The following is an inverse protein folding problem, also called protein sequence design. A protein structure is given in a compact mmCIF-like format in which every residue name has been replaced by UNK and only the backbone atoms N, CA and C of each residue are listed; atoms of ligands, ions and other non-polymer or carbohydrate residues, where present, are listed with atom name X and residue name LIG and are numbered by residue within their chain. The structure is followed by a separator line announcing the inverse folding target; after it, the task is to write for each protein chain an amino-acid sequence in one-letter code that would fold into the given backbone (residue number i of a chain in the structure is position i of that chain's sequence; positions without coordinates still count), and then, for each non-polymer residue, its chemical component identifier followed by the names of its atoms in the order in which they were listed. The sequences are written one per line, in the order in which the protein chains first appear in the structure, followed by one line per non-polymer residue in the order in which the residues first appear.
data_IF_409328109034
#
_entry.id   IF_409328109034
#
_cell.length_a   1.000
_cell.length_b   1.000
_cell.length_c   1.000
_cell.angle_alpha   90.00
_cell.angle_beta   90.00
_cell.angle_gamma   90.00
#
_symmetry.space_group_name_H-M   'P 1'
#
loop_
_entity.id
_entity.type
_entity.pdbx_description
1 polymer ?
#
# COMPACT_ATOMS: atom_id res chain seq x y z
N UNK A 1 1.67 1.47 -27.08
CA UNK A 1 0.34 1.24 -26.64
C UNK A 1 -0.49 1.05 -25.33
N UNK A 2 0.12 -0.08 -24.41
CA UNK A 2 -0.11 -1.16 -23.37
C UNK A 2 -0.40 0.09 -22.28
N UNK A 3 1.11 0.83 -22.20
CA UNK A 3 1.42 2.27 -21.32
C UNK A 3 0.58 3.56 -20.99
N UNK A 4 0.18 3.71 -22.43
CA UNK A 4 -0.70 4.89 -22.29
C UNK A 4 -2.07 4.50 -21.44
N UNK A 5 -2.52 3.37 -22.34
CA UNK A 5 -4.11 2.87 -21.66
C UNK A 5 -3.82 2.63 -19.93
N UNK A 6 -2.80 2.41 -19.51
CA UNK A 6 -3.14 2.03 -18.13
C UNK A 6 -2.45 3.55 -17.76
N UNK A 7 -2.04 4.53 -17.89
CA UNK A 7 -2.38 5.77 -18.06
C UNK A 7 -3.60 6.49 -17.95
N UNK A 8 -4.42 6.27 -18.71
CA UNK A 8 -5.38 6.69 -18.91
C UNK A 8 -6.52 6.18 -17.72
N UNK A 9 -6.37 4.81 -17.50
CA UNK A 9 -6.96 3.84 -16.25
C UNK A 9 -6.59 4.35 -15.00
N UNK A 10 -4.99 5.35 -14.48
CA UNK A 10 -5.04 6.09 -13.75
C UNK A 10 -5.36 6.94 -13.57
N UNK A 11 -5.81 7.92 -15.13
CA UNK A 11 -6.48 8.93 -14.46
C UNK A 11 -8.10 9.10 -14.61
N UNK A 12 -8.63 7.76 -15.14
CA UNK A 12 -9.85 7.77 -14.45
C UNK A 12 -10.13 7.25 -13.51
N UNK A 13 -9.31 6.59 -12.46
CA UNK A 13 -9.38 6.49 -10.87
C UNK A 13 -9.07 7.74 -10.15
N UNK A 14 -8.32 9.19 -10.50
CA UNK A 14 -8.39 10.23 -10.02
C UNK A 14 -8.97 10.80 -9.38
N UNK A 15 -10.03 10.63 -11.16
CA UNK A 15 -11.14 11.35 -11.03
C UNK A 15 -13.23 10.16 -10.64
N UNK A 16 -13.04 9.09 -10.33
CA UNK A 16 -13.95 8.51 -10.36
C UNK A 16 -13.58 7.21 -9.34
N UNK A 17 -14.40 6.88 -8.85
CA UNK A 17 -14.41 5.34 -7.63
C UNK A 17 -14.29 4.67 -8.65
N UNK A 18 -13.47 3.47 -8.31
CA UNK A 18 -13.05 2.18 -8.86
C UNK A 18 -14.50 1.55 -9.97
N UNK A 19 -15.40 1.08 -9.31
CA UNK A 19 -16.80 0.49 -9.86
C UNK A 19 -17.46 1.58 -10.72
N UNK A 20 -17.04 2.74 -10.64
CA UNK A 20 -17.58 3.67 -11.93
C UNK A 20 -16.80 3.70 -13.56
N UNK A 21 -15.48 3.25 -13.14
CA UNK A 21 -14.66 3.26 -14.26
C UNK A 21 -14.98 1.80 -15.47
N UNK A 22 -15.34 2.76 -16.19
CA UNK A 22 -15.73 1.90 -17.59
C UNK A 22 -14.78 1.81 -18.49
N UNK A 23 -14.13 0.54 -19.72
CA UNK A 23 -13.18 0.83 -20.79
C UNK A 23 -13.63 1.92 -21.59
N UNK A 24 -14.69 2.68 -21.69
CA UNK A 24 -14.95 4.04 -22.56
C UNK A 24 -14.29 5.11 -22.09
N UNK A 25 -14.05 4.91 -20.43
CA UNK A 25 -13.59 5.96 -19.84
C UNK A 25 -11.94 6.18 -19.87
N UNK A 26 -11.77 4.66 -19.50
CA UNK A 26 -10.61 4.77 -20.45
C UNK A 26 -9.51 4.76 -21.11
N UNK A 27 -10.68 4.68 -22.53
CA UNK A 27 -10.40 4.69 -23.76
C UNK A 27 -10.09 6.33 -24.14
N UNK A 28 -11.29 7.43 -23.32
CA UNK A 28 -11.11 8.29 -23.50
C UNK A 28 -9.97 9.37 -22.94
N UNK A 29 -9.59 9.08 -21.67
CA UNK A 29 -8.42 9.15 -20.74
C UNK A 29 -7.06 8.93 -21.30
N UNK A 30 -6.93 7.66 -22.64
CA UNK A 30 -5.92 7.32 -23.07
C UNK A 30 -5.67 7.51 -24.53
N UNK A 31 -7.19 8.38 -24.81
CA UNK A 31 -7.06 9.20 -26.25
C UNK A 31 -6.88 7.81 -27.43
N UNK A 32 -7.51 6.57 -27.17
CA UNK A 32 -7.79 6.02 -27.69
C UNK A 32 -9.18 5.47 -28.09
N UNK A 33 -9.32 4.36 -28.98
CA UNK A 33 -10.92 3.37 -29.27
C UNK A 33 -11.32 2.50 -27.98
N UNK A 34 -12.25 2.08 -27.78
CA UNK A 34 -12.60 1.13 -27.06
C UNK A 34 -12.04 -0.47 -27.77
N UNK A 35 -12.49 -0.85 -28.98
CA UNK A 35 -11.49 -1.73 -29.63
C UNK A 35 -10.52 -1.87 -29.58
N UNK A 36 -9.50 -0.52 -29.46
CA UNK A 36 -8.18 -0.75 -28.80
C UNK A 36 -7.61 -1.67 -27.70
N UNK A 37 -8.55 -0.82 -26.54
CA UNK A 37 -8.21 -0.86 -25.34
C UNK A 37 -8.19 -2.74 -24.99
N UNK A 38 -9.94 -2.65 -25.74
CA UNK A 38 -9.83 -4.64 -25.60
C UNK A 38 -8.87 -5.39 -26.06
N UNK A 39 -8.29 -5.01 -27.50
CA UNK A 39 -7.62 -5.70 -28.06
C UNK A 39 -5.93 -5.78 -27.30
N UNK A 40 -5.16 -4.65 -26.70
CA UNK A 40 -4.40 -4.65 -25.59
C UNK A 40 -5.03 -5.23 -24.50
N UNK A 41 -5.88 -5.41 -24.02
CA UNK A 41 -5.85 -5.68 -22.62
C UNK A 41 -7.41 -6.79 -22.37
N UNK A 42 -7.35 -8.04 -23.15
CA UNK A 42 -8.96 -8.88 -23.41
C UNK A 42 -9.40 -9.23 -21.90
N UNK A 43 -8.77 -8.96 -20.96
CA UNK A 43 -9.86 -8.92 -19.54
C UNK A 43 -9.78 -7.40 -18.78
N UNK A 44 -10.57 -6.94 -18.24
CA UNK A 44 -10.69 -6.22 -17.05
C UNK A 44 -9.30 -5.90 -16.20
N UNK A 45 -9.76 -6.97 -15.55
CA UNK A 45 -8.49 -8.14 -14.38
C UNK A 45 -7.17 -7.63 -14.89
N UNK A 46 -6.75 -7.76 -16.21
CA UNK A 46 -5.77 -7.86 -16.66
C UNK A 46 -4.79 -6.36 -16.33
N UNK A 47 -6.29 -5.06 -17.01
CA UNK A 47 -5.64 -4.08 -16.86
C UNK A 47 -5.77 -3.41 -15.55
N UNK A 48 -6.19 -3.92 -14.64
CA UNK A 48 -6.44 -3.34 -12.99
C UNK A 48 -5.33 -3.88 -12.30
N UNK A 49 -4.69 -4.67 -12.72
CA UNK A 49 -3.52 -5.41 -12.03
C UNK A 49 -2.11 -4.53 -12.58
N UNK A 50 -2.13 -4.28 -14.37
CA UNK A 50 -1.26 -3.73 -14.96
C UNK A 50 -0.76 -1.96 -14.26
N UNK A 51 -2.54 -1.64 -14.12
CA UNK A 51 -2.84 -0.56 -13.04
C UNK A 51 -1.82 -0.16 -11.82
N UNK A 52 -2.23 -1.33 -11.12
CA UNK A 52 -1.60 -1.48 -9.74
C UNK A 52 -0.21 -1.58 -10.12
N UNK A 53 0.48 -2.01 -11.01
CA UNK A 53 1.85 -2.42 -11.06
C UNK A 53 2.77 -1.17 -11.66
N UNK A 54 2.25 -0.48 -12.56
CA UNK A 54 2.75 0.81 -12.84
C UNK A 54 2.71 1.74 -11.92
N UNK A 55 1.03 2.29 -11.45
CA UNK A 55 1.14 3.08 -10.59
C UNK A 55 2.37 3.09 -8.98
N UNK A 56 2.34 1.81 -9.08
CA UNK A 56 3.40 1.59 -7.61
C UNK A 56 4.48 1.71 -7.67
N UNK A 57 5.03 1.33 -8.83
CA UNK A 57 6.20 1.57 -9.34
C UNK A 57 6.75 3.47 -10.08
N UNK A 58 6.10 3.68 -10.45
CA UNK A 58 5.77 5.19 -10.32
C UNK A 58 5.79 5.95 -8.78
N UNK A 59 5.39 5.70 -8.13
CA UNK A 59 4.88 5.95 -6.40
C UNK A 59 6.73 5.79 -6.16
N UNK A 60 6.92 4.53 -6.08
CA UNK A 60 7.80 4.36 -5.39
C UNK A 60 9.28 4.12 -5.62
N UNK A 61 9.73 4.02 -7.50
CA UNK A 61 10.65 4.13 -7.55
C UNK A 61 11.14 5.53 -7.57
N UNK A 62 11.10 6.76 -7.62
CA UNK A 62 11.85 7.86 -6.83
C UNK A 62 12.07 7.95 -5.48
N UNK A 63 11.89 7.15 -4.62
CA UNK A 63 11.41 7.21 -3.26
C UNK A 63 12.50 6.11 -2.70
N UNK A 64 13.42 5.46 -3.95
CA UNK A 64 13.60 3.87 -3.28
C UNK A 64 15.35 4.33 -2.85
N UNK A 65 16.15 5.70 -2.93
CA UNK A 65 16.80 6.59 -2.45
C UNK A 65 17.04 6.62 -1.20
N UNK A 66 16.11 6.70 -0.80
CA UNK A 66 15.43 7.67 0.98
C UNK A 66 15.29 5.94 1.60
N UNK A 67 15.23 5.03 1.33
CA UNK A 67 15.07 3.55 1.89
C UNK A 67 16.69 3.05 2.20
N UNK A 68 17.22 3.60 0.97
CA UNK A 68 18.82 2.79 1.03
C UNK A 68 19.64 3.99 2.31
N UNK A 69 19.57 5.21 2.03
CA UNK A 69 19.91 6.06 2.91
C UNK A 69 19.44 6.61 4.25
N UNK A 70 18.10 6.13 4.62
CA UNK A 70 17.51 6.69 5.57
C UNK A 70 16.45 5.64 6.32
N UNK A 71 16.49 4.85 5.27
CA UNK A 71 16.12 3.27 5.94
C UNK A 71 14.99 3.10 5.77
N UNK A 72 13.71 1.93 6.47
CA UNK A 72 12.09 1.87 5.81
C UNK A 72 11.17 2.45 6.65
N UNK A 73 11.69 3.09 7.50
CA UNK A 73 10.73 4.12 8.27
C UNK A 73 10.46 5.46 7.46
N UNK A 74 11.86 5.72 6.77
CA UNK A 74 11.70 7.17 5.90
C UNK A 74 11.14 7.09 4.98
N UNK A 75 11.40 6.02 4.65
CA UNK A 75 10.27 5.51 3.57
C UNK A 75 9.22 5.21 3.12
N UNK A 76 8.92 4.66 4.05
CA UNK A 76 7.27 4.47 4.36
C UNK A 76 6.47 5.45 4.73
N UNK A 77 7.38 6.77 5.61
CA UNK A 77 6.97 8.08 5.84
C UNK A 77 6.76 8.94 4.40
N UNK A 78 7.65 8.68 3.30
CA UNK A 78 7.77 9.84 1.83
C UNK A 78 6.71 8.93 1.08
N UNK A 79 6.45 7.57 1.28
CA UNK A 79 5.21 6.90 0.73
C UNK A 79 3.48 7.77 1.35
N UNK A 80 3.72 8.09 2.73
CA UNK A 80 2.82 8.62 3.34
C UNK A 80 2.42 10.15 2.86
N UNK A 81 3.56 10.67 2.34
CA UNK A 81 3.86 11.90 1.73
C UNK A 81 3.18 11.89 0.61
N UNK A 82 3.45 11.14 -0.52
CA UNK A 82 3.28 10.43 -1.64
C UNK A 82 1.63 10.65 -1.80
N UNK A 83 1.14 10.16 -0.96
CA UNK A 83 -0.53 9.61 -0.71
C UNK A 83 -1.34 10.76 -0.26
N UNK A 84 -0.48 11.73 0.35
CA UNK A 84 -1.31 12.82 0.80
C UNK A 84 -1.47 14.12 -0.51
N UNK A 85 -0.60 13.72 -1.29
CA UNK A 85 -0.47 14.93 -2.51
C UNK A 85 -1.87 14.13 -3.51
N UNK A 86 -1.93 12.79 -3.53
CA UNK A 86 -2.88 11.96 -4.44
C UNK A 86 -3.07 10.29 -3.80
N UNK A 87 -4.28 10.83 -3.19
CA UNK A 87 -5.11 9.67 -2.59
C UNK A 87 -5.88 9.01 -3.38
N UNK A 88 -5.00 9.03 -4.66
CA UNK A 88 -6.37 8.38 -5.86
C UNK A 88 -5.69 6.90 -5.83
N UNK A 89 -4.22 6.47 -5.57
CA UNK A 89 -3.92 5.10 -5.59
C UNK A 89 -4.32 4.47 -4.38
N UNK A 90 -4.75 5.22 -2.95
CA UNK A 90 -4.88 4.82 -1.98
C UNK A 90 -6.33 4.08 -1.93
N UNK A 91 -7.29 4.69 -2.12
CA UNK A 91 -8.41 4.34 -2.79
C UNK A 91 -8.70 3.48 -3.79
N UNK A 92 -7.82 3.62 -4.80
CA UNK A 92 -7.82 2.11 -5.77
C UNK A 92 -7.89 1.22 -5.24
N UNK A 93 -6.48 0.94 -4.47
CA UNK A 93 -5.68 -0.02 -3.34
C UNK A 93 -7.03 -0.25 -2.60
N UNK A 94 -7.49 0.25 -1.71
CA UNK A 94 -8.82 -0.08 -0.91
C UNK A 94 -9.28 -1.05 -1.21
N UNK A 95 -10.32 0.09 -2.44
CA UNK A 95 -11.75 -1.18 -3.04
C UNK A 95 -10.71 -2.38 -3.74
N UNK A 96 -9.49 -2.62 -4.10
CA UNK A 96 -9.23 -4.25 -4.33
C UNK A 96 -8.87 -4.71 -3.30
N UNK A 97 -8.92 -4.51 -1.66
CA UNK A 97 -9.38 -4.81 -0.80
C UNK A 97 -9.93 -6.21 -0.47
N UNK A 98 -12.04 -5.78 -0.86
CA UNK A 98 -12.61 -6.39 -1.17
C UNK A 98 -12.72 -7.56 -2.11
N UNK A 99 -11.76 -7.39 -3.16
CA UNK A 99 -12.11 -8.18 -4.45
C UNK A 99 -10.56 -9.76 -3.89
N UNK A 100 -9.58 -8.86 -3.07
CA UNK A 100 -8.49 -9.92 -2.49
C UNK A 100 -9.66 -10.86 -1.21
N UNK A 101 -10.35 -10.63 -0.56
CA UNK A 101 -10.90 -10.89 0.83
C UNK A 101 -11.95 -12.04 -0.01
N UNK A 102 -12.90 -11.70 -1.25
CA UNK A 102 -13.62 -12.96 -1.82
C UNK A 102 -12.88 -14.05 -2.68
N UNK A 103 -13.31 -15.29 -1.76
CA UNK A 103 -12.17 -16.39 -1.70
C UNK A 103 -12.37 -16.90 -2.95
N UNK A 104 -13.58 -16.77 -4.15
CA UNK A 104 -14.05 -17.44 -4.92
C UNK A 104 -13.45 -16.33 -6.04
N UNK A 105 -13.28 -15.23 -5.98
CA UNK A 105 -12.63 -14.50 -6.74
C UNK A 105 -11.59 -14.76 -7.62
N UNK A 106 -11.16 -14.97 -8.96
CA UNK A 106 -10.06 -15.14 -9.96
C UNK A 106 -8.89 -14.18 -9.34
N UNK A 107 -9.07 -13.28 -9.37
CA UNK A 107 -7.84 -12.03 -9.10
C UNK A 107 -7.32 -12.06 -7.94
N UNK A 108 -8.20 -12.81 -6.52
CA UNK A 108 -7.70 -12.74 -5.22
C UNK A 108 -6.29 -13.40 -5.06
N UNK A 109 -5.93 -14.56 -5.77
CA UNK A 109 -4.84 -14.75 -5.75
C UNK A 109 -3.67 -13.92 -6.00
N UNK A 110 -3.76 -13.39 -7.13
CA UNK A 110 -2.85 -12.66 -7.90
C UNK A 110 -2.90 -11.23 -6.68
N UNK A 111 -3.87 -10.49 -5.83
CA UNK A 111 -3.80 -9.82 -5.35
C UNK A 111 -2.76 -10.31 -4.03
N UNK A 112 -3.04 -11.04 -3.68
CA UNK A 112 -2.31 -11.68 -2.65
C UNK A 112 -0.75 -11.60 -2.82
N UNK A 113 -0.04 -11.92 -3.66
CA UNK A 113 0.85 -12.09 -4.31
C UNK A 113 1.50 -10.57 -4.04
N UNK A 114 0.75 -9.62 -4.49
CA UNK A 114 1.27 -8.20 -4.31
C UNK A 114 1.11 -8.31 -3.24
N UNK A 115 0.49 -8.04 -2.65
CA UNK A 115 0.36 -7.80 -0.63
C UNK A 115 1.34 -8.47 0.21
N UNK A 116 1.78 -9.73 -0.14
CA UNK A 116 3.10 -10.71 -0.16
C UNK A 116 4.51 -10.26 0.04
N UNK A 117 4.31 -9.82 -1.20
CA UNK A 117 5.57 -9.10 -2.05
C UNK A 117 6.02 -7.62 -1.01
N UNK A 118 5.30 -7.00 -0.87
CA UNK A 118 5.54 -5.40 -0.19
C UNK A 118 5.51 -5.83 1.03
N UNK A 119 4.95 -6.57 1.84
CA UNK A 119 5.32 -7.57 3.09
C UNK A 119 6.81 -7.80 2.85
N UNK A 120 7.22 -8.73 2.38
CA UNK A 120 8.48 -9.35 2.32
C UNK A 120 9.65 -8.20 2.06
N UNK A 121 9.12 -7.42 1.40
CA UNK A 121 10.11 -5.88 0.88
C UNK A 121 10.08 -4.99 1.94
N UNK A 122 9.03 -4.90 3.02
CA UNK A 122 9.15 -4.41 4.27
C UNK A 122 10.33 -4.97 5.65
N UNK A 123 10.05 -6.43 5.37
CA UNK A 123 10.23 -7.36 6.23
C UNK A 123 12.34 -7.27 6.34
N UNK A 124 12.39 -7.84 4.69
CA UNK A 124 13.61 -7.45 4.28
C UNK A 124 14.26 -5.93 5.14
N UNK A 125 13.62 -4.98 4.32
CA UNK A 125 14.30 -3.93 4.66
C UNK A 125 14.62 -3.92 5.99
N UNK A 126 13.58 -3.90 6.73
CA UNK A 126 13.63 -3.74 8.40
C UNK A 126 14.89 -5.04 8.53
N UNK A 127 15.09 -5.67 8.65
CA UNK A 127 16.18 -6.70 8.73
C UNK A 127 17.72 -6.30 8.30
N UNK A 128 17.92 -5.38 7.54
CA UNK A 128 18.75 -4.74 6.80
C UNK A 128 19.01 -3.70 7.83
N UNK A 129 18.36 -2.41 8.02
CA UNK A 129 17.99 -1.91 9.32
C UNK A 129 18.39 -1.86 10.42
N UNK A 130 18.17 -3.15 11.50
CA UNK A 130 19.21 -3.93 12.29
C UNK A 130 20.52 -4.03 12.18
N UNK A 131 20.71 -4.63 11.00
CA UNK A 131 22.61 -5.03 10.81
C UNK A 131 23.08 -3.47 10.57
N UNK A 132 22.20 -2.43 10.35
CA UNK A 132 22.98 -1.03 10.08
C UNK A 132 22.90 -0.16 11.51
N UNK A 133 22.07 -0.58 12.24
CA UNK A 133 22.21 0.14 13.27
C UNK A 133 21.27 0.91 13.37
N UNK A 134 20.04 1.01 12.54
CA UNK A 134 19.22 2.16 12.24
C UNK A 134 18.35 1.50 13.27
N UNK A 135 17.62 0.39 13.29
CA UNK A 135 16.73 -0.05 14.22
C UNK A 135 17.50 -1.14 15.11
N UNK A 136 16.83 -1.10 16.48
CA UNK A 136 17.09 -1.63 17.78
C UNK A 136 17.55 -2.87 17.49
N UNK A 137 18.59 -3.75 17.94
CA UNK A 137 18.73 -5.11 18.15
C UNK A 137 17.88 -6.46 18.47
N UNK A 138 16.78 -5.52 19.56
CA UNK A 138 15.65 -6.12 20.29
C UNK A 138 14.19 -6.26 19.09
N UNK A 139 14.40 -5.38 18.26
CA UNK A 139 12.96 -5.97 17.04
C UNK A 139 13.70 -7.13 16.47
N UNK A 140 12.10 -7.80 16.73
CA UNK A 140 11.87 -9.20 15.48
C UNK A 140 11.37 -8.65 14.35
N UNK A 141 11.96 -8.38 13.08
CA UNK A 141 11.82 -7.84 11.90
C UNK A 141 10.26 -8.28 11.36
N UNK A 142 9.82 -9.78 11.55
CA UNK A 142 8.73 -10.49 11.14
C UNK A 142 8.25 -9.43 11.72
N UNK A 143 7.77 -9.62 12.99
CA UNK A 143 6.84 -9.06 13.72
C UNK A 143 7.20 -7.53 14.08
N UNK A 144 8.52 -6.62 13.76
CA UNK A 144 8.15 -5.08 13.05
C UNK A 144 7.40 -5.05 12.12
N UNK A 145 7.79 -5.58 10.72
CA UNK A 145 7.16 -5.29 9.63
C UNK A 145 5.43 -5.57 9.49
N UNK A 146 5.05 -6.89 10.29
CA UNK A 146 3.22 -6.83 10.76
C UNK A 146 3.02 -5.94 11.09
N UNK A 147 3.44 -4.92 12.39
CA UNK A 147 3.46 -4.09 13.11
C UNK A 147 3.08 -2.34 12.20
N UNK A 148 4.34 -2.59 11.80
CA UNK A 148 4.44 -0.89 10.91
C UNK A 148 3.37 -0.94 9.60
N UNK A 149 3.29 -2.62 8.96
CA UNK A 149 2.55 -1.89 8.05
C UNK A 149 1.06 -2.24 8.57
N UNK A 150 0.61 -3.01 9.51
CA UNK A 150 -0.45 -2.78 9.80
C UNK A 150 -0.86 -1.24 10.27
N UNK A 151 -0.16 -0.99 10.92
CA UNK A 151 -0.35 0.41 11.41
C UNK A 151 -0.08 1.62 10.21
N UNK A 152 0.32 1.25 9.33
CA UNK A 152 1.09 2.44 7.65
C UNK A 152 -0.69 2.01 7.10
N UNK A 153 -1.28 1.38 7.17
CA UNK A 153 -2.40 0.82 6.31
C UNK A 153 -3.54 0.88 7.26
N UNK A 154 -3.81 1.20 8.04
CA UNK A 154 -4.83 1.49 9.30
C UNK A 154 -5.19 3.03 9.18
N UNK A 155 -4.14 3.61 9.26
CA UNK A 155 -3.79 5.13 9.49
C UNK A 155 -4.38 5.87 8.22
N UNK A 156 -3.83 5.06 7.05
CA UNK A 156 -4.29 5.70 5.65
C UNK A 156 -5.94 5.05 5.25
N UNK A 157 -6.35 4.01 5.78
CA UNK A 157 -7.99 3.81 5.77
C UNK A 157 -8.34 5.00 6.54
N UNK A 158 -7.87 5.38 8.06
CA UNK A 158 -8.96 6.03 8.98
C UNK A 158 -9.24 7.26 7.81
N UNK A 159 -7.74 7.98 7.61
CA UNK A 159 -7.47 9.17 7.10
C UNK A 159 -9.06 9.52 5.58
N UNK A 160 -9.15 8.30 4.93
CA UNK A 160 -9.90 8.83 3.59
C UNK A 160 -11.61 8.48 4.68
N UNK A 161 -11.79 8.75 5.62
CA UNK A 161 -12.83 8.38 5.85
C UNK A 161 -13.50 9.71 7.21
N UNK A 162 -11.95 10.24 7.39
CA UNK A 162 -11.88 11.13 8.17
C UNK A 162 -10.83 12.57 7.59
N UNK A 163 -11.96 13.07 7.27
CA UNK A 163 -11.27 14.63 6.08
C UNK A 163 -10.10 15.63 7.20
N UNK A 164 -10.42 15.76 8.57
CA UNK A 164 -9.97 17.05 9.50
C UNK A 164 -8.47 15.64 9.85
N UNK A 165 -8.73 14.67 9.69
CA UNK A 165 -7.36 13.89 10.08
C UNK A 165 -5.83 13.92 9.77
N UNK A 166 -4.73 14.52 10.26
CA UNK A 166 -3.05 14.74 10.03
C UNK A 166 -2.79 13.43 9.73
N UNK A 167 -2.87 13.16 8.62
CA UNK A 167 -2.17 11.64 8.72
C UNK A 167 -0.97 11.53 8.58
N UNK A 168 0.31 12.55 8.66
CA UNK A 168 1.36 12.74 8.55
C UNK A 168 1.58 12.48 9.67
N UNK A 169 1.28 13.48 10.62
CA UNK A 169 1.32 13.65 12.40
C UNK A 169 1.15 12.27 12.52
N UNK A 170 -0.31 11.86 12.40
CA UNK A 170 -0.68 10.79 13.25
C UNK A 170 0.25 9.18 12.92
N UNK A 171 1.10 9.09 11.60
CA UNK A 171 1.70 8.56 11.09
C UNK A 171 3.21 8.51 12.30
N UNK A 172 3.92 9.93 12.36
CA UNK A 172 5.05 10.20 13.11
C UNK A 172 5.29 9.83 14.35
N UNK A 173 3.64 9.69 14.83
CA UNK A 173 3.48 9.83 16.89
C UNK A 173 2.79 8.21 16.45
N UNK A 174 2.72 7.30 15.70
CA UNK A 174 2.49 5.90 15.83
C UNK A 174 4.06 5.29 15.54
N UNK A 175 4.53 6.07 14.67
CA UNK A 175 5.97 5.42 14.10
C UNK A 175 6.93 5.52 15.28
N UNK A 176 6.72 6.64 16.21
CA UNK A 176 7.18 7.07 16.98
C UNK A 176 7.56 5.54 17.95
N UNK A 177 6.40 6.05 18.81
CA UNK A 177 5.79 5.10 20.15
C UNK A 177 6.03 3.17 19.75
N UNK A 178 5.98 3.49 18.35
CA UNK A 178 5.93 1.59 17.81
C UNK A 178 7.71 1.31 18.11
N UNK A 179 8.22 2.30 17.82
CA UNK A 179 10.00 1.72 17.79
C UNK A 179 10.28 1.80 19.56
N UNK A 180 9.80 2.79 19.97
CA UNK A 180 10.22 2.96 21.05
C UNK A 180 9.86 1.40 22.17
N UNK A 181 8.35 0.82 21.25
CA UNK A 181 8.68 -0.70 21.99
C UNK A 181 9.57 -1.31 21.55
N UNK A 182 9.86 -1.85 19.97
CA UNK A 182 10.90 -2.43 19.49
C UNK A 182 11.99 -2.04 20.18
N UNK A 183 12.69 -1.20 20.84
CA UNK A 183 13.97 -0.82 21.82
C UNK A 183 14.07 -1.98 23.15
N UNK A 184 12.48 -2.06 23.63
CA UNK A 184 12.31 -3.03 24.71
C UNK A 184 12.29 -4.19 24.28
N UNK A 185 13.01 -5.64 25.53
CA UNK A 185 13.03 -6.66 25.58
C UNK A 185 11.54 -6.90 25.37
N UNK A 186 11.08 -8.09 24.60
CA UNK A 186 9.36 -8.24 24.54
C UNK A 186 9.30 -8.98 25.56
N UNK A 187 8.05 -8.97 26.35
CA UNK A 187 7.24 -9.67 27.70
C UNK A 187 6.10 -10.00 26.74
N UNK A 188 5.63 -11.61 26.96
CA UNK A 188 4.44 -11.48 26.61
C UNK A 188 3.43 -11.09 27.63
N UNK A 189 2.30 -10.46 26.69
CA UNK A 189 0.99 -9.83 27.64
C UNK A 189 0.53 -10.91 28.52
N UNK A 190 0.14 -10.77 29.93
CA UNK A 190 -0.60 -11.34 30.35
C UNK A 190 -1.90 -10.58 30.79
N UNK A 191 -2.66 -11.21 30.53
CA UNK A 191 -4.10 -10.57 30.05
C UNK A 191 -4.95 -11.36 31.43
N UNK A 192 -5.19 -10.72 32.49
CA UNK A 192 -6.32 -10.88 33.65
C UNK A 192 -7.42 -10.45 33.08
N UNK A 193 -8.06 -11.82 31.94
CA UNK A 193 -9.09 -12.17 31.45
C UNK A 193 -9.65 -13.05 32.16
N UNK A 194 -10.49 -12.23 33.64
CA UNK A 194 -11.45 -13.14 34.37
C UNK A 194 -12.66 -13.27 33.30
N UNK A 195 -13.07 -14.26 32.87
CA UNK A 195 -13.80 -14.94 32.34
C UNK A 195 -15.17 -14.86 33.31
N UNK A 196 -15.69 -13.91 32.67
CA UNK A 196 -17.25 -13.24 33.95
C UNK A 196 -17.74 -14.19 33.21
N UNK A 197 -18.11 -15.53 33.81
CA UNK A 197 -18.68 -16.99 33.87
C UNK A 197 -19.86 -16.49 33.89
#
# INVERSE_FOLDING_TARGET
MRSRIVSGMMQSLRTRPLHEVTVASVAHEAETTVETVEAVFPSWDGLLLATIDQWNEHRTGPLMPIAEQHGTIQFLRAIVTSNIADPSLMRFLTSTLNIAAAPDHPLAPMLHMRWRRFHAFVQRALERDVQLGREPRTMEPARGSEQLLATYEGLQLQSMVRPEMDLLEAYDRAVTRLREGWAREYVAPVWDLELAS
#
